data_IF_442931958643
#
_entry.id   IF_442931958643
#
_cell.length_a   1.000
_cell.length_b   1.000
_cell.length_c   1.000
_cell.angle_alpha   90.00
_cell.angle_beta   90.00
_cell.angle_gamma   90.00
#
_symmetry.space_group_name_H-M   'P 1'
#
loop_
_entity.id
_entity.type
_entity.pdbx_description
1 polymer ?
#
# COMPACT_ATOMS: atom_id res chain seq x y z
N UNK A 1 3.45 -48.25 24.89
CA UNK A 1 4.20 -47.44 25.17
C UNK A 1 5.83 -47.46 25.16
N UNK A 2 6.78 -46.58 24.93
CA UNK A 2 7.97 -46.71 25.06
C UNK A 2 8.07 -45.97 26.20
N UNK A 3 9.15 -46.97 27.46
CA UNK A 3 9.72 -46.87 28.50
C UNK A 3 10.66 -45.73 28.90
N UNK A 4 10.60 -44.84 30.00
CA UNK A 4 12.27 -44.08 29.69
C UNK A 4 13.46 -45.13 29.32
N UNK A 5 13.32 -46.23 29.83
CA UNK A 5 14.96 -46.96 29.41
C UNK A 5 14.86 -47.17 28.34
N UNK A 6 13.89 -47.59 27.08
CA UNK A 6 13.78 -47.85 25.68
C UNK A 6 14.47 -46.36 25.19
N UNK A 7 14.44 -45.06 26.05
CA UNK A 7 14.58 -43.53 24.95
C UNK A 7 16.26 -43.65 25.46
N UNK A 8 16.92 -44.18 26.48
CA UNK A 8 17.90 -44.21 27.12
C UNK A 8 18.91 -45.28 25.97
N UNK A 9 18.32 -46.04 25.73
CA UNK A 9 18.83 -47.42 24.87
C UNK A 9 18.92 -46.51 23.49
N UNK A 10 18.33 -45.81 23.04
CA UNK A 10 18.24 -45.57 21.34
C UNK A 10 18.56 -43.84 21.20
N UNK A 11 19.32 -43.81 21.78
CA UNK A 11 19.76 -41.80 21.75
C UNK A 11 20.64 -41.79 20.73
N UNK A 12 20.88 -43.01 19.64
CA UNK A 12 22.45 -42.81 18.58
C UNK A 12 20.95 -42.57 17.14
N UNK A 13 20.58 -41.05 16.74
CA UNK A 13 19.97 -40.62 15.74
C UNK A 13 21.33 -40.78 14.94
N UNK A 14 20.93 -41.94 13.56
CA UNK A 14 21.63 -41.53 12.87
C UNK A 14 21.23 -40.68 11.87
N UNK A 15 21.04 -39.52 10.68
CA UNK A 15 20.43 -39.02 9.62
C UNK A 15 21.61 -38.63 8.77
N UNK A 16 21.19 -38.93 7.64
CA UNK A 16 21.42 -39.04 6.21
C UNK A 16 21.40 -37.62 5.83
N UNK A 17 22.21 -36.45 5.83
CA UNK A 17 22.04 -35.03 5.27
C UNK A 17 22.47 -34.97 4.05
N UNK A 18 22.02 -34.22 2.81
CA UNK A 18 22.63 -34.41 1.55
C UNK A 18 23.94 -33.11 1.42
N UNK A 19 24.86 -33.26 0.84
CA UNK A 19 25.93 -32.54 0.61
C UNK A 19 25.78 -31.27 0.70
N UNK A 20 25.12 -30.69 -0.04
CA UNK A 20 23.85 -29.25 -0.02
C UNK A 20 23.17 -28.63 1.82
N UNK A 21 22.85 -29.77 2.08
CA UNK A 21 22.39 -29.74 3.67
C UNK A 21 23.44 -29.05 4.39
N UNK A 22 24.67 -30.76 4.51
CA UNK A 22 25.56 -30.62 5.08
C UNK A 22 26.59 -28.85 4.96
N UNK A 23 27.08 -28.24 4.09
CA UNK A 23 27.48 -27.57 3.80
C UNK A 23 26.65 -25.94 4.52
N UNK A 24 25.54 -26.22 4.29
CA UNK A 24 24.53 -25.06 4.98
C UNK A 24 24.81 -25.01 6.55
N UNK A 25 24.61 -26.12 6.79
CA UNK A 25 25.11 -26.38 8.43
C UNK A 25 26.20 -26.22 8.62
N UNK A 26 27.53 -26.30 8.34
CA UNK A 26 28.74 -26.08 8.40
C UNK A 26 29.18 -24.32 8.45
N UNK A 27 28.58 -23.88 7.49
CA UNK A 27 28.22 -22.41 7.67
C UNK A 27 27.68 -21.89 9.09
N UNK A 28 26.27 -22.15 9.22
CA UNK A 28 25.81 -21.87 10.02
C UNK A 28 26.67 -21.99 11.37
N UNK A 29 26.99 -23.15 11.63
CA UNK A 29 28.15 -23.51 12.62
C UNK A 29 29.24 -22.53 13.34
N UNK A 30 29.69 -22.36 12.07
CA UNK A 30 30.98 -21.10 12.15
C UNK A 30 30.28 -19.75 12.88
N UNK A 31 28.83 -19.48 12.31
CA UNK A 31 28.52 -17.77 12.44
C UNK A 31 27.90 -18.40 13.71
N UNK A 32 27.82 -19.26 14.67
CA UNK A 32 27.21 -19.52 15.89
C UNK A 32 28.28 -20.05 16.94
N UNK A 33 29.41 -20.13 16.15
CA UNK A 33 31.01 -20.58 17.04
C UNK A 33 30.11 -21.82 17.88
N UNK A 34 29.57 -23.06 17.31
CA UNK A 34 29.58 -23.95 17.39
C UNK A 34 29.88 -25.02 16.60
N UNK A 35 30.65 -25.66 17.40
CA UNK A 35 32.10 -26.70 17.20
C UNK A 35 31.96 -28.52 17.14
N UNK A 36 30.43 -28.75 17.37
CA UNK A 36 30.08 -30.12 17.38
C UNK A 36 28.67 -30.51 16.48
N UNK A 37 28.62 -31.03 15.62
CA UNK A 37 27.45 -31.50 14.69
C UNK A 37 26.56 -31.24 15.83
N UNK A 38 26.76 -32.78 16.36
CA UNK A 38 25.61 -32.56 17.56
C UNK A 38 25.00 -31.82 17.95
N UNK A 39 25.52 -30.95 18.80
CA UNK A 39 24.81 -29.64 19.06
C UNK A 39 24.48 -28.78 18.39
N UNK A 40 25.02 -28.51 17.55
CA UNK A 40 24.34 -27.46 16.31
C UNK A 40 22.44 -28.02 15.86
N UNK A 41 22.85 -29.77 16.11
CA UNK A 41 21.38 -30.62 15.34
C UNK A 41 20.54 -30.20 16.83
N UNK A 42 21.28 -30.10 17.86
CA UNK A 42 20.11 -30.31 19.50
C UNK A 42 19.98 -28.78 19.29
N UNK A 43 20.47 -27.36 19.47
CA UNK A 43 19.95 -26.55 19.39
C UNK A 43 19.02 -26.39 18.28
N UNK A 44 18.78 -26.50 16.99
CA UNK A 44 17.78 -26.57 16.00
C UNK A 44 16.90 -27.29 16.77
N UNK A 45 16.62 -28.48 17.04
CA UNK A 45 15.29 -29.39 17.52
C UNK A 45 14.90 -28.34 18.71
N UNK A 46 15.79 -28.31 19.91
CA UNK A 46 15.52 -27.43 20.91
C UNK A 46 14.73 -26.06 20.57
N UNK A 47 15.06 -25.10 19.72
CA UNK A 47 14.56 -24.19 18.81
C UNK A 47 13.36 -24.46 18.23
N UNK A 48 12.85 -25.67 17.64
CA UNK A 48 11.97 -26.15 16.68
C UNK A 48 10.28 -26.56 17.84
N UNK A 49 11.33 -27.13 18.95
CA UNK A 49 10.66 -27.97 19.95
C UNK A 49 10.37 -26.51 21.24
N UNK A 50 10.89 -26.31 21.65
CA UNK A 50 10.38 -24.56 22.39
C UNK A 50 9.41 -23.80 21.58
N UNK A 51 9.10 -23.42 20.56
CA UNK A 51 8.18 -22.44 19.84
C UNK A 51 7.04 -23.77 19.56
N UNK A 52 6.67 -24.65 20.09
CA UNK A 52 5.73 -25.55 19.95
C UNK A 52 5.65 -26.83 20.03
N UNK A 53 5.76 -27.13 21.53
CA UNK A 53 5.39 -28.68 22.26
C UNK A 53 4.07 -28.80 22.96
N UNK A 54 3.27 -29.30 21.66
CA UNK A 54 2.01 -29.54 22.61
C UNK A 54 1.88 -30.49 23.30
N UNK A 55 1.76 -29.95 25.25
CA UNK A 55 2.29 -31.14 26.33
C UNK A 55 1.20 -32.15 26.40
N UNK A 56 0.24 -31.90 25.39
CA UNK A 56 -0.81 -33.06 25.43
C UNK A 56 -2.16 -32.78 24.33
N UNK A 57 -1.76 -33.82 23.13
CA UNK A 57 -2.97 -33.73 22.05
C UNK A 57 -4.04 -34.05 22.14
N UNK A 58 -4.87 -33.39 23.51
CA UNK A 58 -6.13 -33.45 23.69
C UNK A 58 -6.92 -32.79 22.06
N UNK A 59 -7.91 -33.96 21.57
CA UNK A 59 -8.75 -32.82 20.45
C UNK A 59 -9.31 -31.84 20.75
N UNK A 60 -9.83 -31.09 22.14
CA UNK A 60 -9.99 -30.20 22.43
C UNK A 60 -9.33 -29.05 22.25
N UNK A 61 -7.84 -29.02 22.66
CA UNK A 61 -6.49 -28.36 22.37
C UNK A 61 -6.58 -27.56 21.05
N UNK A 62 -6.64 -28.70 20.22
CA UNK A 62 -6.38 -28.66 18.67
C UNK A 62 -7.33 -28.21 18.19
N UNK A 63 -8.45 -28.20 18.60
CA UNK A 63 -9.86 -27.38 18.44
C UNK A 63 -9.64 -25.89 18.64
N UNK A 64 -9.39 -26.14 19.63
CA UNK A 64 -9.08 -24.37 20.63
C UNK A 64 -8.27 -23.51 19.53
N UNK A 65 -6.57 -24.18 19.76
CA UNK A 65 -5.83 -23.86 18.29
C UNK A 65 -6.29 -23.69 17.13
N UNK A 66 -7.25 -24.40 16.66
CA UNK A 66 -7.86 -24.05 15.45
C UNK A 66 -8.95 -22.82 14.92
N UNK A 67 -9.66 -22.80 16.55
CA UNK A 67 -10.11 -21.80 16.57
C UNK A 67 -9.25 -20.31 16.77
N UNK A 68 -8.71 -20.46 17.22
CA UNK A 68 -7.78 -19.27 17.54
C UNK A 68 -6.72 -18.63 16.60
N UNK A 69 -6.73 -19.79 15.38
CA UNK A 69 -5.90 -19.99 14.15
C UNK A 69 -6.79 -18.54 12.94
N UNK A 70 -8.06 -19.85 13.17
CA UNK A 70 -9.66 -18.93 12.20
C UNK A 70 -9.56 -17.74 12.59
N UNK A 71 -9.29 -17.15 14.15
CA UNK A 71 -9.81 -15.75 14.59
C UNK A 71 -8.91 -14.60 13.72
N UNK A 72 -7.60 -15.54 13.65
CA UNK A 72 -5.85 -14.69 13.62
C UNK A 72 -6.01 -14.38 11.95
N UNK A 73 -6.35 -15.48 11.43
CA UNK A 73 -6.95 -15.70 9.65
C UNK A 73 -7.70 -14.26 9.72
N UNK A 74 -8.83 -14.61 9.91
CA UNK A 74 -10.25 -13.54 9.61
C UNK A 74 -9.51 -11.71 10.59
N UNK A 75 -8.70 -11.50 11.32
CA UNK A 75 -8.17 -10.50 11.42
C UNK A 75 -7.39 -10.16 10.55
N UNK A 76 -6.36 -10.83 9.97
CA UNK A 76 -5.35 -10.85 8.85
C UNK A 76 -6.22 -10.44 7.89
N UNK A 77 -7.33 -11.16 7.44
CA UNK A 77 -8.10 -10.74 6.32
C UNK A 77 -8.94 -9.64 6.25
N UNK A 78 -9.22 -9.10 7.03
CA UNK A 78 -9.99 -8.03 7.33
C UNK A 78 -8.74 -7.00 7.55
N UNK A 79 -7.64 -6.70 7.74
CA UNK A 79 -6.61 -6.09 7.75
C UNK A 79 -6.21 -5.73 6.35
N UNK A 80 -6.22 -7.03 5.75
CA UNK A 80 -5.49 -6.89 4.43
C UNK A 80 -6.57 -6.66 3.21
N UNK A 81 -8.18 -6.59 3.51
CA UNK A 81 -8.96 -5.80 3.07
C UNK A 81 -8.81 -4.55 3.13
N UNK A 82 -8.99 -3.81 4.63
CA UNK A 82 -8.77 -2.64 4.87
C UNK A 82 -7.48 -1.61 4.48
N UNK A 83 -6.04 -2.84 4.44
CA UNK A 83 -5.25 -1.90 3.56
C UNK A 83 -5.00 -2.15 2.25
N UNK A 84 -6.05 -3.02 1.61
CA UNK A 84 -6.08 -3.34 0.51
C UNK A 84 -6.85 -2.03 -0.05
N UNK A 85 -7.74 -1.72 0.76
CA UNK A 85 -9.41 -0.57 0.26
C UNK A 85 -8.32 0.97 0.53
N UNK A 86 -7.86 0.81 1.45
CA UNK A 86 -6.66 1.95 1.66
C UNK A 86 -5.35 2.12 0.39
N UNK A 87 -4.86 1.33 0.03
CA UNK A 87 -4.20 1.14 -1.34
C UNK A 87 -4.40 1.38 -2.55
N UNK A 88 -6.03 0.45 -2.55
CA UNK A 88 -6.91 0.61 -4.05
C UNK A 88 -7.89 1.79 -3.53
N UNK A 89 -7.70 2.36 -3.01
CA UNK A 89 -8.55 4.10 -2.21
C UNK A 89 -7.40 5.07 -3.09
N UNK A 90 -7.63 5.05 -4.53
CA UNK A 90 -6.02 5.61 -5.11
C UNK A 90 -6.75 7.23 -4.77
N UNK A 91 -6.12 8.11 -5.25
CA UNK A 91 -5.87 8.71 -6.59
C UNK A 91 -7.60 8.76 -7.02
N UNK A 92 -8.58 8.10 -6.61
CA UNK A 92 -9.72 8.69 -6.97
C UNK A 92 -10.20 9.90 -6.28
N UNK A 93 -10.24 10.92 -7.29
CA UNK A 93 -10.92 12.28 -6.71
C UNK A 93 -12.21 11.54 -6.47
N UNK A 94 -12.88 11.29 -5.21
CA UNK A 94 -14.20 11.08 -4.94
C UNK A 94 -14.50 12.07 -5.18
N UNK A 95 -14.60 13.27 -5.82
CA UNK A 95 -15.08 14.47 -6.51
C UNK A 95 -15.21 13.47 -8.06
N UNK A 96 -16.58 12.93 -8.56
CA UNK A 96 -16.90 13.08 -10.07
C UNK A 96 -16.60 14.91 -10.53
N UNK A 97 -15.21 14.81 -10.57
CA UNK A 97 -14.71 15.82 -11.60
C UNK A 97 -15.84 16.15 -13.12
N UNK A 98 -16.88 16.64 -12.96
CA UNK A 98 -17.79 17.39 -13.71
C UNK A 98 -17.00 18.27 -14.71
N UNK A 99 -16.21 18.61 -15.69
CA UNK A 99 -15.60 19.44 -16.39
C UNK A 99 -16.72 19.91 -17.01
N UNK A 100 -16.77 21.13 -16.55
CA UNK A 100 -17.73 22.09 -16.95
C UNK A 100 -17.63 22.02 -18.71
N UNK A 101 -18.77 21.56 -19.33
CA UNK A 101 -18.41 21.48 -20.56
C UNK A 101 -19.50 22.89 -21.51
N UNK A 102 -20.01 23.59 -20.47
CA UNK A 102 -21.55 24.76 -20.58
C UNK A 102 -20.08 25.79 -20.12
N UNK A 103 -20.55 27.44 -20.78
CA UNK A 103 -20.41 28.29 -19.80
C UNK A 103 -21.23 28.57 -18.41
N UNK A 104 -20.20 28.82 -17.95
CA UNK A 104 -20.40 29.47 -16.22
C UNK A 104 -20.35 30.65 -15.69
N UNK A 105 -21.34 31.32 -15.33
CA UNK A 105 -20.75 32.36 -14.54
C UNK A 105 -20.40 32.49 -13.51
N UNK A 106 -19.21 33.30 -13.55
CA UNK A 106 -18.04 33.35 -12.50
C UNK A 106 -18.41 34.62 -11.68
N UNK A 107 -18.78 34.67 -10.22
CA UNK A 107 -19.32 36.10 -9.65
C UNK A 107 -17.81 36.80 -9.89
N UNK A 108 -17.20 38.06 -9.77
CA UNK A 108 -16.29 38.57 -9.61
C UNK A 108 -16.95 39.74 -8.96
N UNK A 109 -15.86 40.67 -8.54
CA UNK A 109 -15.77 41.91 -7.94
C UNK A 109 -14.99 43.15 -8.69
N UNK A 110 -15.41 44.06 -8.99
CA UNK A 110 -15.27 45.09 -10.07
C UNK A 110 -13.57 45.10 -10.22
N UNK A 111 -12.41 45.42 -8.84
CA UNK A 111 -11.54 45.01 -8.50
C UNK A 111 -10.88 44.08 -9.56
N UNK A 112 -11.45 42.58 -9.25
CA UNK A 112 -10.62 41.40 -10.02
C UNK A 112 -10.75 41.61 -11.13
N UNK A 113 -12.10 42.39 -11.96
CA UNK A 113 -12.21 42.92 -13.40
C UNK A 113 -11.15 43.74 -13.47
N UNK A 114 -10.63 44.47 -13.04
CA UNK A 114 -9.57 45.38 -13.22
C UNK A 114 -7.90 44.77 -13.30
N UNK A 115 -7.98 44.20 -12.23
CA UNK A 115 -6.61 43.90 -11.59
C UNK A 115 -6.36 42.37 -12.31
N UNK A 116 -7.26 41.42 -13.38
CA UNK A 116 -7.51 40.45 -13.85
C UNK A 116 -7.02 38.95 -12.49
N UNK A 117 -7.73 37.55 -12.78
CA UNK A 117 -7.29 36.77 -12.00
C UNK A 117 -6.28 35.50 -12.64
N UNK A 118 -5.57 35.27 -12.06
CA UNK A 118 -4.49 34.16 -12.65
C UNK A 118 -5.14 33.02 -13.05
N UNK A 119 -4.28 31.81 -13.49
CA UNK A 119 -4.93 30.86 -13.98
C UNK A 119 -5.25 30.10 -12.90
N UNK A 120 -4.75 29.93 -11.64
CA UNK A 120 -4.72 29.40 -10.17
C UNK A 120 -6.09 30.16 -9.68
N UNK A 121 -6.40 31.42 -9.33
CA UNK A 121 -7.84 31.69 -9.16
C UNK A 121 -8.91 31.23 -10.16
N UNK A 122 -8.58 31.68 -11.62
CA UNK A 122 -9.54 31.21 -12.21
C UNK A 122 -10.29 29.66 -11.88
N UNK A 123 -9.11 28.56 -11.75
CA UNK A 123 -9.47 27.01 -12.00
C UNK A 123 -9.89 27.12 -10.47
N UNK A 124 -9.43 27.32 -9.37
CA UNK A 124 -10.46 27.55 -8.03
C UNK A 124 -11.79 28.12 -7.58
N UNK A 125 -12.03 29.10 -8.67
CA UNK A 125 -13.89 29.17 -9.44
C UNK A 125 -14.61 28.14 -9.91
N UNK A 126 -13.74 27.62 -10.54
CA UNK A 126 -14.24 26.32 -11.39
C UNK A 126 -14.45 24.82 -10.49
N UNK A 127 -14.18 25.14 -9.17
CA UNK A 127 -13.64 23.71 -8.45
C UNK A 127 -12.92 22.94 -8.98
N UNK A 128 -11.98 23.09 -10.10
CA UNK A 128 -10.95 22.44 -10.28
C UNK A 128 -9.36 22.60 -10.29
N UNK A 129 -8.27 21.83 -9.98
CA UNK A 129 -6.81 21.60 -9.90
C UNK A 129 -6.68 22.31 -11.27
N UNK A 130 -5.32 22.97 -11.77
CA UNK A 130 -4.66 23.36 -12.78
C UNK A 130 -4.51 22.15 -13.76
N UNK A 131 -4.17 20.78 -13.34
CA UNK A 131 -3.92 19.56 -13.47
C UNK A 131 -5.48 18.64 -14.34
N UNK A 132 -6.64 18.84 -13.85
CA UNK A 132 -7.82 18.80 -14.04
C UNK A 132 -7.98 19.34 -15.45
N UNK A 133 -8.15 20.91 -15.17
CA UNK A 133 -8.15 21.97 -16.23
C UNK A 133 -7.19 21.53 -17.33
N UNK A 134 -5.96 21.33 -17.52
CA UNK A 134 -5.25 20.94 -18.35
C UNK A 134 -5.84 19.39 -19.31
N UNK A 135 -5.84 18.73 -18.21
CA UNK A 135 -6.48 17.17 -18.35
C UNK A 135 -7.52 17.78 -19.56
N UNK A 136 -8.51 17.93 -19.02
CA UNK A 136 -9.74 19.16 -19.72
C UNK A 136 -10.09 19.56 -20.89
N UNK A 137 -8.90 20.32 -20.83
CA UNK A 137 -8.51 20.95 -22.15
C UNK A 137 -7.74 19.76 -23.49
N UNK A 138 -7.37 19.03 -22.94
CA UNK A 138 -6.36 17.87 -23.44
C UNK A 138 -7.67 17.17 -24.55
N UNK A 139 -8.19 16.77 -23.46
CA UNK A 139 -9.80 15.83 -24.21
C UNK A 139 -10.47 16.01 -25.01
N UNK A 140 -10.30 17.60 -25.01
CA UNK A 140 -11.45 18.56 -25.91
C UNK A 140 -10.52 18.57 -26.92
N UNK A 141 -9.38 18.61 -27.06
CA UNK A 141 -8.45 18.81 -28.43
C UNK A 141 -7.62 20.20 -27.98
N UNK A 142 -8.13 21.40 -27.40
CA UNK A 142 -7.85 22.66 -27.44
C UNK A 142 -6.49 22.74 -26.14
N UNK A 143 -6.26 24.09 -26.29
CA UNK A 143 -5.41 24.58 -24.74
C UNK A 143 -6.08 24.60 -23.77
N UNK A 144 -5.34 25.14 -22.88
CA UNK A 144 -5.50 25.22 -21.53
C UNK A 144 -6.22 26.55 -21.12
N UNK A 145 -5.74 27.59 -22.07
CA UNK A 145 -6.66 29.13 -22.01
C UNK A 145 -7.69 28.76 -23.11
N UNK A 146 -7.85 28.20 -24.07
CA UNK A 146 -8.89 27.97 -24.97
C UNK A 146 -10.12 27.94 -24.24
N UNK A 147 -10.03 26.53 -23.17
CA UNK A 147 -10.64 25.43 -22.77
C UNK A 147 -11.11 26.71 -21.25
N UNK A 148 -10.19 27.60 -20.61
CA UNK A 148 -10.67 28.31 -19.54
C UNK A 148 -11.53 29.24 -20.18
N UNK A 149 -11.17 29.71 -21.69
CA UNK A 149 -12.12 31.11 -21.95
C UNK A 149 -13.65 30.55 -22.39
N UNK A 150 -13.64 29.64 -23.08
CA UNK A 150 -15.13 28.73 -23.31
C UNK A 150 -15.47 28.18 -22.11
N UNK A 151 -15.06 28.16 -21.04
CA UNK A 151 -15.81 27.42 -19.89
C UNK A 151 -16.30 29.03 -19.13
N UNK A 152 -15.50 29.78 -19.30
CA UNK A 152 -15.26 30.61 -18.41
C UNK A 152 -16.44 32.20 -18.81
N UNK A 153 -15.90 32.20 -20.15
CA UNK A 153 -15.57 33.70 -21.22
C UNK A 153 -14.56 34.56 -20.42
N UNK A 154 -13.89 34.04 -19.94
CA UNK A 154 -12.54 35.17 -19.60
C UNK A 154 -11.52 35.06 -20.18
N UNK A 155 -10.92 35.82 -21.23
CA UNK A 155 -9.32 36.18 -21.93
C UNK A 155 -8.51 36.27 -21.73
N UNK A 156 -7.11 35.05 -22.01
CA UNK A 156 -6.05 35.97 -21.31
C UNK A 156 -5.43 36.91 -21.96
N UNK A 157 -4.63 37.67 -20.96
CA UNK A 157 -3.29 38.67 -21.25
C UNK A 157 -2.30 38.00 -22.18
N UNK A 158 -1.96 38.62 -23.25
CA UNK A 158 -0.38 38.50 -23.69
C UNK A 158 0.96 38.14 -22.81
N UNK A 159 1.31 37.34 -22.80
CA UNK A 159 2.33 37.20 -21.56
C UNK A 159 3.03 35.74 -21.26
N UNK A 160 4.31 35.78 -20.62
CA UNK A 160 4.69 34.24 -19.98
C UNK A 160 3.77 34.14 -18.45
N UNK A 161 3.28 34.81 -18.14
CA UNK A 161 1.71 34.41 -16.92
C UNK A 161 0.48 35.49 -17.47
N UNK A 162 -0.34 34.60 -17.84
CA UNK A 162 -1.35 35.18 -18.19
C UNK A 162 -1.98 35.53 -17.63
N UNK A 163 -2.73 36.70 -16.95
CA UNK A 163 -3.97 36.93 -16.57
C UNK A 163 -5.37 37.18 -17.51
N UNK A 164 -6.14 36.36 -16.46
CA UNK A 164 -7.62 36.54 -17.29
C UNK A 164 -8.44 37.79 -16.64
N UNK A 165 -8.88 38.25 -18.03
CA UNK A 165 -9.87 39.01 -17.71
C UNK A 165 -11.63 39.01 -18.60
N UNK A 166 -12.54 39.37 -17.67
CA UNK A 166 -14.03 38.81 -18.37
C UNK A 166 -14.27 39.62 -19.66
N UNK A 167 -14.39 38.56 -20.28
CA UNK A 167 -14.73 39.08 -22.13
C UNK A 167 -15.34 40.53 -22.13
N UNK A 168 -16.63 40.40 -21.59
CA UNK A 168 -17.86 41.66 -21.25
C UNK A 168 -17.38 43.24 -20.57
N UNK A 169 -15.56 42.92 -21.51
CA UNK A 169 -15.84 44.72 -21.69
C UNK A 169 -15.69 45.27 -23.01
#
# INVERSE_FOLDING_TARGET
MPTKEWLEQHTKIQAYLDADLSAKLTAWMKEKNISQLSQAVVAILEHYLNDRPPKEISSQVLFDELEAVKKEVALIKASLIEAGSKSLAPKMTSEIVIFPTERMEIQYTEKEAQDGLTKSELCDRLNLTIYQADKAAKEQGMNVNDYLFKVTGWKPSDGKRPKYYPADK
#
